data_IF_814905773928
#
_entry.id   IF_814905773928
#
_cell.length_a   1.000
_cell.length_b   1.000
_cell.length_c   1.000
_cell.angle_alpha   90.00
_cell.angle_beta   90.00
_cell.angle_gamma   90.00
#
_symmetry.space_group_name_H-M   'P 1'
#
loop_
_entity.id
_entity.type
_entity.pdbx_description
1 polymer ?
#
# COMPACT_ATOMS: atom_id res chain seq x y z
N UNK A 1 10.37 28.20 5.94
CA UNK A 1 9.51 28.95 6.51
C UNK A 1 8.41 29.61 5.28
N UNK A 2 7.46 29.11 4.90
CA UNK A 2 6.96 29.59 3.82
C UNK A 2 5.56 30.94 3.56
N UNK A 3 5.91 31.80 4.63
CA UNK A 3 5.31 32.91 4.86
C UNK A 3 5.58 33.81 5.88
N UNK A 4 5.36 35.23 4.90
CA UNK A 4 6.13 36.42 5.69
C UNK A 4 5.05 37.02 6.44
N UNK A 5 3.88 36.90 6.24
CA UNK A 5 2.61 36.97 7.33
C UNK A 5 1.61 36.01 7.03
N UNK A 6 0.97 35.81 8.36
CA UNK A 6 0.04 34.84 9.08
C UNK A 6 -1.50 35.97 9.38
N UNK A 7 -2.16 35.40 8.42
CA UNK A 7 -3.35 36.31 8.54
C UNK A 7 -4.50 35.57 9.59
N UNK A 8 -4.51 36.03 10.84
CA UNK A 8 -5.16 35.25 12.09
C UNK A 8 -6.77 34.94 12.15
N UNK A 9 -7.22 33.83 11.57
CA UNK A 9 -9.09 34.15 11.68
C UNK A 9 -9.76 33.49 13.01
N UNK A 10 -9.38 32.83 13.94
CA UNK A 10 -9.62 32.32 15.30
C UNK A 10 -8.61 32.17 16.12
N UNK A 11 -8.05 32.63 17.22
CA UNK A 11 -7.16 32.27 18.15
C UNK A 11 -7.78 31.60 19.03
N UNK A 12 -8.37 29.89 19.16
CA UNK A 12 -8.74 29.33 20.16
C UNK A 12 -7.62 29.28 21.56
N UNK A 13 -8.15 30.02 22.63
CA UNK A 13 -7.21 30.23 23.89
C UNK A 13 -6.49 29.27 24.24
N UNK A 14 -5.60 29.84 25.21
CA UNK A 14 -4.54 28.82 25.61
C UNK A 14 -5.61 27.67 26.60
N UNK A 15 -5.33 26.69 26.11
CA UNK A 15 -6.09 25.31 27.06
C UNK A 15 -4.85 24.96 27.73
N UNK A 16 -4.75 25.46 29.09
CA UNK A 16 -3.59 25.21 29.76
C UNK A 16 -4.22 23.99 30.77
N UNK A 17 -3.66 22.83 30.23
CA UNK A 17 -3.57 21.28 30.77
C UNK A 17 -2.73 21.70 32.36
N UNK A 18 -3.34 22.13 33.55
CA UNK A 18 -2.46 22.16 34.73
C UNK A 18 -1.87 21.20 35.62
N UNK A 19 -1.65 20.05 34.78
CA UNK A 19 -0.82 18.74 35.51
C UNK A 19 0.50 18.98 34.97
N UNK A 20 0.76 19.69 33.68
CA UNK A 20 1.93 19.08 32.55
C UNK A 20 2.38 21.11 32.34
N UNK A 21 1.92 21.77 32.25
CA UNK A 21 2.04 23.22 32.08
C UNK A 21 2.48 23.54 30.78
N UNK A 22 1.87 23.13 29.91
CA UNK A 22 2.24 23.24 28.42
C UNK A 22 0.74 24.11 28.09
N UNK A 23 1.27 25.24 27.16
CA UNK A 23 0.00 26.26 27.23
C UNK A 23 -0.25 25.75 25.30
N UNK A 24 -1.23 25.10 24.68
CA UNK A 24 -1.32 24.74 23.66
C UNK A 24 -2.52 26.12 22.83
N UNK A 25 -1.74 27.11 22.16
CA UNK A 25 -2.72 27.90 21.83
C UNK A 25 -2.88 27.43 19.62
N UNK A 26 -4.28 27.20 20.17
CA UNK A 26 -4.73 27.11 18.60
C UNK A 26 -5.13 28.26 17.53
N UNK A 27 -3.95 28.44 16.73
CA UNK A 27 -4.09 29.81 15.82
C UNK A 27 -4.78 29.15 14.38
N UNK A 28 -5.77 29.73 14.29
CA UNK A 28 -6.71 29.26 12.91
C UNK A 28 -6.13 30.67 11.91
N UNK A 29 -5.12 29.73 11.06
CA UNK A 29 -4.40 30.81 10.26
C UNK A 29 -5.39 30.51 8.70
N UNK A 30 -5.46 31.35 8.02
CA UNK A 30 -6.27 31.04 6.47
C UNK A 30 -5.15 30.04 6.24
N UNK A 31 -4.36 30.27 5.73
CA UNK A 31 -3.34 29.64 4.92
C UNK A 31 -3.15 28.28 5.60
N UNK A 32 -2.77 28.27 7.12
CA UNK A 32 -3.28 26.66 7.55
C UNK A 32 -4.29 25.88 7.22
N UNK A 33 -5.98 26.46 6.98
CA UNK A 33 -6.72 25.73 6.66
C UNK A 33 -6.60 25.50 5.11
N UNK A 34 -5.71 26.40 4.19
CA UNK A 34 -5.91 25.53 2.91
C UNK A 34 -4.77 24.62 3.20
N UNK A 35 -3.91 25.05 3.52
CA UNK A 35 -2.60 24.07 3.79
C UNK A 35 -3.42 22.27 4.05
N UNK A 36 -4.29 22.79 5.08
CA UNK A 36 -4.77 21.46 5.41
C UNK A 36 -5.46 20.94 4.23
N UNK A 37 -6.41 21.49 3.74
CA UNK A 37 -7.40 21.39 2.31
C UNK A 37 -6.58 20.60 1.39
N UNK A 38 -5.22 21.24 1.14
CA UNK A 38 -4.76 20.35 0.04
C UNK A 38 -3.97 19.24 0.49
N UNK A 39 -3.23 19.29 1.59
CA UNK A 39 -3.12 18.12 1.86
C UNK A 39 -4.10 17.27 1.89
N UNK A 40 -5.43 16.93 2.59
CA UNK A 40 -6.67 15.85 2.24
C UNK A 40 -6.99 15.62 0.91
N UNK A 41 -7.28 16.24 0.04
CA UNK A 41 -7.12 16.21 -1.46
C UNK A 41 -5.79 15.45 -1.78
N UNK A 42 -4.54 15.82 -1.32
CA UNK A 42 -3.14 14.85 -1.95
C UNK A 42 -3.10 13.60 -1.21
N UNK A 43 -4.33 12.84 -0.01
CA UNK A 43 -3.89 12.01 0.84
C UNK A 43 -5.75 11.45 0.04
N UNK A 44 -6.24 11.95 -0.24
CA UNK A 44 -7.38 11.41 -0.98
C UNK A 44 -7.17 10.60 -2.61
N UNK A 45 -6.42 11.71 -3.34
CA UNK A 45 -5.75 11.27 -4.72
C UNK A 45 -4.88 10.03 -4.17
N UNK A 46 -3.86 9.61 -3.46
CA UNK A 46 -2.88 9.23 -3.18
C UNK A 46 -3.82 7.53 -2.69
N UNK A 47 -5.00 7.76 -2.73
CA UNK A 47 -6.07 6.57 -1.52
C UNK A 47 -6.47 5.76 -2.73
N UNK A 48 -7.03 6.70 -3.53
CA UNK A 48 -7.71 5.88 -5.09
C UNK A 48 -7.07 5.30 -5.50
N UNK A 49 -5.97 5.88 -5.71
CA UNK A 49 -4.60 4.63 -6.63
C UNK A 49 -4.21 3.72 -6.23
N UNK A 50 -4.05 3.46 -4.37
CA UNK A 50 -3.82 2.50 -4.03
C UNK A 50 -4.42 1.45 -4.04
N UNK A 51 -6.16 2.03 -3.99
CA UNK A 51 -7.22 0.92 -4.06
C UNK A 51 -7.79 0.37 -5.36
N UNK A 52 -7.04 1.30 -6.74
CA UNK A 52 -7.72 0.79 -7.72
C UNK A 52 -6.83 -0.30 -8.39
N UNK A 53 -5.36 -0.68 -8.15
CA UNK A 53 -4.54 -1.03 -8.75
C UNK A 53 -4.55 -2.79 -8.63
N UNK A 54 -4.99 -3.47 -6.81
CA UNK A 54 -5.36 -4.50 -6.47
C UNK A 54 -6.90 -4.98 -7.21
N UNK A 55 -7.55 -4.12 -7.13
CA UNK A 55 -9.49 -4.31 -7.52
C UNK A 55 -9.31 -4.69 -9.39
N UNK A 56 -8.38 -3.83 -10.08
CA UNK A 56 -8.52 -4.26 -11.29
C UNK A 56 -7.60 -4.73 -12.26
N UNK A 57 -6.60 -5.43 -11.35
CA UNK A 57 -5.56 -5.91 -11.97
C UNK A 57 -5.52 -8.01 -11.45
N UNK A 58 -5.62 -8.68 -12.37
CA UNK A 58 -5.45 -10.23 -11.78
C UNK A 58 -4.12 -10.09 -11.00
N UNK A 59 -3.94 -10.50 -9.95
CA UNK A 59 -2.85 -11.15 -9.61
C UNK A 59 -1.96 -12.21 -10.06
N UNK A 60 -2.47 -13.35 -10.75
CA UNK A 60 -1.49 -13.86 -11.66
C UNK A 60 -0.89 -13.54 -12.87
N UNK A 61 -1.65 -11.84 -13.07
CA UNK A 61 -0.75 -11.26 -14.65
C UNK A 61 0.45 -10.82 -13.96
N UNK A 62 0.54 -10.48 -12.51
CA UNK A 62 1.52 -9.43 -11.90
C UNK A 62 3.55 -10.14 -12.37
N UNK A 63 3.26 -11.88 -12.60
CA UNK A 63 4.42 -12.39 -13.04
C UNK A 63 4.99 -11.72 -14.55
N UNK A 64 3.74 -11.55 -15.60
CA UNK A 64 3.99 -11.39 -16.88
C UNK A 64 4.43 -9.91 -16.75
N UNK A 65 4.10 -9.50 -15.74
CA UNK A 65 4.28 -7.22 -15.83
C UNK A 65 5.65 -7.37 -15.13
N UNK A 66 6.24 -7.86 -14.45
CA UNK A 66 7.25 -7.62 -14.17
C UNK A 66 8.68 -8.17 -15.23
N UNK A 67 8.30 -9.21 -15.74
CA UNK A 67 8.90 -9.54 -16.74
C UNK A 67 8.99 -8.49 -18.10
N UNK A 68 7.53 -8.04 -18.41
CA UNK A 68 7.54 -7.22 -19.22
C UNK A 68 8.05 -5.18 -18.77
N UNK A 69 8.26 -5.56 -17.34
CA UNK A 69 9.19 -4.64 -16.92
C UNK A 69 10.73 -4.35 -16.72
N UNK A 70 11.92 -5.41 -17.55
CA UNK A 70 12.79 -5.95 -17.80
C UNK A 70 13.09 -6.86 -16.44
N UNK A 71 12.34 -7.32 -15.27
CA UNK A 71 12.90 -7.98 -13.93
C UNK A 71 13.41 -9.55 -14.75
N UNK A 72 13.83 -10.20 -14.15
CA UNK A 72 14.41 -11.86 -14.30
C UNK A 72 13.35 -12.50 -14.28
N UNK A 73 13.47 -13.47 -14.88
CA UNK A 73 12.41 -14.47 -14.90
C UNK A 73 12.45 -14.85 -13.72
N UNK A 74 13.25 -15.45 -13.03
CA UNK A 74 13.48 -15.60 -11.63
C UNK A 74 12.33 -14.76 -10.63
N UNK A 75 12.33 -13.70 -10.72
CA UNK A 75 11.68 -13.02 -10.53
C UNK A 75 10.25 -12.94 -10.62
N UNK A 76 9.98 -12.48 -11.64
CA UNK A 76 8.78 -13.31 -12.33
C UNK A 76 8.63 -13.93 -11.91
N UNK A 77 8.30 -15.03 -11.98
CA UNK A 77 8.29 -16.80 -11.93
C UNK A 77 7.83 -17.08 -10.53
N UNK A 78 8.48 -16.55 -9.50
CA UNK A 78 8.60 -16.47 -7.90
C UNK A 78 7.80 -15.60 -7.38
N UNK A 79 6.89 -14.16 -8.30
CA UNK A 79 6.23 -13.70 -7.64
C UNK A 79 4.65 -14.13 -7.88
N UNK A 80 4.75 -14.80 -9.34
CA UNK A 80 3.67 -15.42 -9.96
C UNK A 80 3.28 -16.81 -9.05
N UNK A 81 4.20 -17.68 -8.61
CA UNK A 81 4.08 -18.90 -7.55
C UNK A 81 3.80 -18.23 -6.78
N UNK A 82 4.47 -17.02 -6.05
CA UNK A 82 3.58 -17.08 -4.51
C UNK A 82 2.13 -17.06 -4.79
N UNK A 83 1.60 -15.77 -6.11
CA UNK A 83 0.35 -15.44 -5.70
C UNK A 83 -0.80 -17.07 -5.66
N UNK A 84 0.20 -17.66 -6.58
CA UNK A 84 -0.55 -18.55 -6.96
C UNK A 84 -1.01 -19.34 -5.58
N UNK A 85 -0.13 -19.75 -4.49
CA UNK A 85 0.06 -20.35 -3.32
C UNK A 85 -0.66 -19.67 -2.15
N UNK A 86 -0.90 -18.35 -2.34
CA UNK A 86 -1.66 -17.48 -1.40
C UNK A 86 -2.74 -18.38 -1.23
N UNK A 87 -3.56 -18.55 -2.05
CA UNK A 87 -5.31 -19.27 -1.93
C UNK A 87 -4.79 -20.62 -1.35
N UNK A 88 -4.27 -21.27 -1.35
CA UNK A 88 -3.74 -22.46 -1.25
C UNK A 88 -3.22 -22.72 0.16
N UNK A 89 -2.25 -22.01 0.72
CA UNK A 89 -2.20 -21.68 2.00
C UNK A 89 -3.00 -21.21 2.94
N UNK A 90 -4.50 -20.54 2.76
CA UNK A 90 -5.36 -19.89 3.29
C UNK A 90 -6.22 -21.53 3.32
N UNK A 91 -6.10 -21.91 2.81
CA UNK A 91 -7.03 -23.34 2.47
C UNK A 91 -6.58 -23.91 3.60
N UNK A 92 -5.48 -24.94 3.38
CA UNK A 92 -4.34 -25.60 4.15
C UNK A 92 -4.38 -25.05 5.74
N UNK A 93 -4.55 -23.64 5.93
CA UNK A 93 -4.53 -22.79 7.40
C UNK A 93 -5.95 -23.38 7.88
N UNK A 94 -7.00 -22.89 7.01
CA UNK A 94 -8.55 -23.44 7.42
C UNK A 94 -8.38 -24.62 7.80
N UNK A 95 -8.57 -25.70 6.88
CA UNK A 95 -8.16 -26.70 7.36
C UNK A 95 -7.53 -27.41 8.95
N UNK A 96 -5.94 -26.67 8.62
CA UNK A 96 -5.50 -26.91 10.08
C UNK A 96 -5.81 -26.08 11.18
N UNK A 97 -6.74 -24.92 11.20
CA UNK A 97 -7.61 -24.46 12.44
C UNK A 97 -9.11 -25.25 12.88
N UNK A 98 -9.75 -25.98 11.91
CA UNK A 98 -10.94 -26.96 11.66
C UNK A 98 -10.47 -27.97 12.83
N UNK A 99 -9.15 -28.87 12.42
CA UNK A 99 -8.55 -29.81 12.90
C UNK A 99 -8.34 -29.56 14.48
N UNK A 100 -7.57 -28.47 14.52
CA UNK A 100 -7.20 -28.11 16.06
C UNK A 100 -8.21 -27.63 16.75
N UNK A 101 -9.33 -27.07 16.33
CA UNK A 101 -10.50 -27.24 16.50
C UNK A 101 -11.58 -28.25 17.30
N UNK A 102 -11.38 -29.45 16.86
CA UNK A 102 -11.87 -30.74 16.91
C UNK A 102 -10.81 -31.04 17.86
N UNK A 103 -9.86 -30.92 18.07
CA UNK A 103 -8.73 -31.50 19.22
C UNK A 103 -9.18 -30.28 20.67
N UNK A 104 -10.15 -29.62 20.64
CA UNK A 104 -10.72 -28.86 22.00
C UNK A 104 -9.96 -27.48 21.76
N UNK A 105 -9.19 -27.24 20.81
CA UNK A 105 -8.41 -25.80 20.60
C UNK A 105 -8.90 -24.86 20.52
N UNK A 106 -9.82 -23.79 21.11
CA UNK A 106 -10.18 -22.83 21.25
C UNK A 106 -9.31 -21.35 20.95
N UNK A 107 -9.09 -21.26 19.48
CA UNK A 107 -8.82 -19.90 19.41
C UNK A 107 -9.26 -19.16 18.92
N UNK A 108 -10.48 -18.51 19.42
CA UNK A 108 -11.76 -17.83 19.31
C UNK A 108 -10.95 -16.45 20.77
N UNK A 109 -10.16 -16.74 21.38
CA UNK A 109 -9.77 -16.02 22.45
C UNK A 109 -7.91 -15.88 22.67
N UNK A 110 -7.91 -14.97 21.49
CA UNK A 110 -5.70 -14.71 21.88
C UNK A 110 -6.45 -13.49 22.91
N UNK A 111 -6.63 -14.24 24.51
CA UNK A 111 -6.50 -13.65 25.44
C UNK A 111 -4.81 -14.09 25.73
N UNK A 112 -4.39 -12.72 26.58
CA UNK A 112 -3.09 -12.20 27.17
C UNK A 112 -2.20 -11.91 26.68
N UNK A 113 -0.92 -11.64 26.96
CA UNK A 113 -0.08 -10.80 26.54
C UNK A 113 1.22 -11.20 24.80
N UNK A 114 1.44 -10.70 24.54
CA UNK A 114 2.19 -11.22 23.16
C UNK A 114 2.79 -12.90 23.24
N UNK A 115 3.36 -12.96 24.16
CA UNK A 115 4.10 -14.09 24.39
C UNK A 115 2.78 -15.17 24.11
N UNK A 116 1.84 -15.09 25.34
CA UNK A 116 0.89 -16.00 25.31
C UNK A 116 -0.13 -16.58 23.80
N UNK A 117 -0.35 -15.02 23.00
CA UNK A 117 -1.04 -14.81 21.75
C UNK A 117 -0.24 -16.10 20.87
N UNK A 118 1.63 -15.99 20.84
CA UNK A 118 2.48 -16.45 19.94
C UNK A 118 1.98 -17.59 20.41
N UNK A 119 1.97 -18.31 21.18
CA UNK A 119 2.13 -19.59 22.51
C UNK A 119 0.98 -20.34 21.48
N UNK A 120 -0.18 -19.20 21.34
CA UNK A 120 -1.44 -20.02 21.15
C UNK A 120 -1.62 -20.13 18.98
N UNK A 121 -0.72 -19.56 18.71
CA UNK A 121 -0.72 -19.38 16.99
C UNK A 121 0.42 -20.62 17.06
N UNK A 122 0.73 -20.72 17.71
CA UNK A 122 2.56 -22.10 17.20
C UNK A 122 1.31 -23.73 16.62
N UNK A 123 0.19 -24.13 17.33
CA UNK A 123 0.28 -25.30 16.75
C UNK A 123 -0.70 -25.15 15.87
N UNK A 124 -1.42 -24.06 15.10
CA UNK A 124 -1.68 -23.57 13.83
C UNK A 124 -0.65 -23.60 13.04
N UNK A 125 0.33 -22.88 13.04
CA UNK A 125 1.43 -22.20 12.03
C UNK A 125 2.27 -23.62 11.50
N UNK A 126 2.85 -24.10 12.79
CA UNK A 126 3.69 -25.09 12.53
C UNK A 126 3.11 -26.19 11.37
N UNK A 127 2.27 -26.72 11.67
CA UNK A 127 1.79 -27.77 10.65
C UNK A 127 1.80 -27.29 9.27
N UNK A 128 1.32 -26.17 9.11
CA UNK A 128 0.96 -25.38 7.78
C UNK A 128 1.99 -24.59 7.17
N UNK A 129 3.10 -24.64 8.04
CA UNK A 129 4.94 -24.04 7.51
C UNK A 129 5.07 -25.66 7.00
N UNK A 130 5.36 -26.52 7.57
CA UNK A 130 5.98 -28.34 6.95
C UNK A 130 5.15 -28.34 5.88
N UNK A 131 3.75 -28.76 5.95
CA UNK A 131 3.32 -28.39 4.68
C UNK A 131 3.47 -27.93 3.51
N UNK A 132 3.91 -26.74 3.92
CA UNK A 132 4.56 -25.64 2.92
C UNK A 132 5.65 -25.95 2.26
N UNK A 133 6.71 -26.37 3.11
CA UNK A 133 8.05 -26.52 2.50
C UNK A 133 8.10 -27.83 1.86
N UNK A 134 7.23 -28.99 2.68
CA UNK A 134 7.36 -30.24 1.93
C UNK A 134 6.60 -29.88 0.46
N UNK A 135 5.81 -29.15 0.02
CA UNK A 135 5.11 -29.16 -0.79
C UNK A 135 6.08 -28.59 -1.80
N UNK A 136 6.80 -27.34 -1.28
CA UNK A 136 7.85 -26.71 -2.20
C UNK A 136 8.70 -27.81 -2.66
N UNK A 137 9.09 -28.35 -2.16
CA UNK A 137 9.99 -29.98 -2.59
C UNK A 137 9.74 -30.46 -3.48
N UNK A 138 8.72 -31.04 -3.59
CA UNK A 138 7.63 -31.53 -4.05
C UNK A 138 7.59 -30.68 -5.32
N UNK A 139 7.27 -29.60 -5.60
CA UNK A 139 7.06 -28.63 -6.70
C UNK A 139 8.56 -28.58 -7.39
N UNK A 140 9.92 -28.02 -6.46
CA UNK A 140 11.09 -27.86 -7.04
C UNK A 140 11.36 -29.12 -7.75
N UNK A 141 11.08 -30.51 -7.50
CA UNK A 141 11.26 -31.60 -8.21
C UNK A 141 10.68 -32.13 -9.56
N UNK A 142 9.42 -31.46 -9.36
CA UNK A 142 8.28 -31.67 -10.48
C UNK A 142 9.18 -30.66 -11.69
N UNK A 143 9.69 -29.51 -10.66
CA UNK A 143 10.48 -28.43 -11.85
C UNK A 143 11.88 -28.94 -12.49
N UNK A 144 12.61 -29.59 -11.84
CA UNK A 144 13.60 -30.39 -12.27
C UNK A 144 13.22 -31.45 -13.52
N UNK A 145 12.24 -32.06 -13.11
CA UNK A 145 12.28 -33.04 -13.88
C UNK A 145 11.47 -32.75 -15.26
N UNK A 146 11.04 -31.02 -15.57
CA UNK A 146 10.68 -30.58 -16.39
C UNK A 146 12.31 -29.53 -17.01
N UNK A 147 13.18 -29.81 -16.62
CA UNK A 147 14.39 -28.86 -17.30
C UNK A 147 13.81 -27.30 -16.86
N UNK A 148 13.41 -27.02 -15.61
CA UNK A 148 13.03 -25.59 -15.63
C UNK A 148 14.52 -25.15 -14.98
N UNK A 149 14.80 -23.63 -16.14
CA UNK A 149 15.97 -22.70 -15.81
C UNK A 149 16.85 -23.40 -16.48
N UNK A 150 16.72 -24.70 -17.91
CA UNK A 150 18.05 -24.61 -18.32
C UNK A 150 18.38 -23.85 -19.36
N UNK A 151 17.50 -23.10 -19.83
CA UNK A 151 17.39 -22.07 -21.18
C UNK A 151 16.64 -21.03 -20.87
N UNK A 152 16.73 -19.75 -21.94
CA UNK A 152 15.71 -19.37 -21.91
C UNK A 152 14.16 -19.48 -22.43
N UNK A 153 13.32 -18.73 -21.01
CA UNK A 153 11.84 -19.04 -20.64
C UNK A 153 10.92 -18.37 -21.91
N UNK A 154 9.98 -19.38 -22.21
CA UNK A 154 8.73 -18.32 -22.88
C UNK A 154 7.64 -18.18 -21.68
N UNK A 155 6.89 -17.26 -22.16
CA UNK A 155 5.73 -16.86 -21.20
C UNK A 155 4.63 -17.12 -22.12
N UNK A 156 3.73 -17.96 -21.56
CA UNK A 156 2.56 -18.42 -22.72
C UNK A 156 1.60 -17.07 -22.43
N UNK A 157 1.05 -16.17 -21.59
CA UNK A 157 0.52 -14.99 -21.70
C UNK A 157 1.40 -14.12 -21.60
N UNK A 158 0.90 -13.30 -22.91
CA UNK A 158 1.96 -12.05 -23.70
C UNK A 158 1.00 -10.50 -23.25
N UNK A 159 1.24 -9.63 -22.08
CA UNK A 159 0.41 -8.18 -22.81
C UNK A 159 0.53 -7.58 -23.36
N UNK A 160 -0.06 -6.76 -24.13
CA UNK A 160 0.29 -5.64 -25.76
C UNK A 160 -0.28 -4.83 -25.00
N UNK A 161 0.09 -3.87 -25.39
CA UNK A 161 -0.61 -2.49 -24.66
C UNK A 161 -1.47 -1.93 -25.85
N UNK A 162 -2.84 -1.37 -25.62
CA UNK A 162 -3.81 -1.02 -26.84
C UNK A 162 -3.26 0.72 -26.82
N UNK A 163 -3.95 0.96 -27.79
CA UNK A 163 -3.75 2.57 -28.10
C UNK A 163 -4.34 3.07 -26.90
N UNK A 164 -5.15 2.99 -26.24
CA UNK A 164 -5.34 3.81 -25.10
C UNK A 164 -4.97 4.18 -23.92
N UNK A 165 -3.84 2.66 -23.56
CA UNK A 165 -3.17 2.76 -23.09
C UNK A 165 -1.79 3.44 -23.26
N UNK A 166 -0.97 3.80 -24.48
CA UNK A 166 -0.22 4.76 -24.83
C UNK A 166 -0.68 6.11 -24.07
N UNK A 167 -1.90 6.28 -24.73
CA UNK A 167 -2.71 7.82 -24.57
C UNK A 167 -2.75 8.41 -23.00
N UNK A 168 -2.76 7.30 -22.06
CA UNK A 168 -3.07 7.15 -20.62
C UNK A 168 -1.58 7.63 -20.26
N UNK A 169 -0.16 6.78 -20.49
CA UNK A 169 0.91 7.24 -20.05
C UNK A 169 1.26 8.25 -20.96
N UNK A 170 1.17 8.89 -21.63
CA UNK A 170 1.55 9.82 -22.14
C UNK A 170 0.67 11.55 -21.96
N UNK A 171 -0.57 11.43 -21.55
CA UNK A 171 -1.34 12.04 -20.67
C UNK A 171 -0.80 12.20 -19.35
N UNK A 172 -0.50 11.28 -18.73
CA UNK A 172 -0.03 10.86 -17.38
C UNK A 172 1.26 11.41 -16.93
N UNK A 173 2.39 11.60 -17.96
CA UNK A 173 3.90 11.53 -18.47
C UNK A 173 3.54 13.50 -18.29
N UNK A 174 3.21 13.75 -19.29
CA UNK A 174 3.01 15.18 -19.70
C UNK A 174 1.73 15.78 -18.05
N UNK A 175 1.19 15.54 -17.44
CA UNK A 175 0.89 16.09 -16.20
C UNK A 175 1.94 16.49 -15.20
N UNK A 176 2.67 15.02 -15.33
CA UNK A 176 3.66 15.03 -14.37
C UNK A 176 4.53 15.96 -14.48
N UNK A 177 5.45 16.28 -15.53
CA UNK A 177 6.37 17.11 -16.43
C UNK A 177 5.62 18.80 -15.97
N UNK A 178 4.56 18.72 -16.96
CA UNK A 178 3.88 19.90 -16.35
C UNK A 178 3.96 20.83 -15.09
N UNK A 179 3.78 19.46 -14.27
CA UNK A 179 3.25 19.68 -12.67
C UNK A 179 4.39 20.64 -11.93
N UNK A 180 5.82 19.62 -12.22
CA UNK A 180 7.00 19.58 -11.62
C UNK A 180 7.63 21.29 -12.44
N UNK A 181 7.89 21.35 -13.45
CA UNK A 181 8.30 22.63 -14.52
C UNK A 181 7.72 23.91 -13.52
N UNK A 182 6.26 23.92 -13.22
CA UNK A 182 5.14 25.13 -12.42
C UNK A 182 5.85 24.87 -11.31
N UNK A 183 5.76 23.75 -10.38
CA UNK A 183 6.82 23.73 -9.25
C UNK A 183 7.95 24.52 -8.97
N UNK A 184 9.10 24.03 -10.02
CA UNK A 184 10.54 24.74 -10.77
C UNK A 184 9.95 26.42 -10.58
N UNK A 185 9.20 26.54 -11.45
CA UNK A 185 8.92 28.02 -11.92
C UNK A 185 8.56 28.65 -10.61
N UNK A 186 8.04 28.23 -9.02
CA UNK A 186 7.86 29.07 -8.02
C UNK A 186 6.13 29.12 -8.32
N UNK A 187 5.79 28.88 -9.49
CA UNK A 187 4.15 29.49 -9.60
C UNK A 187 3.50 28.51 -8.82
N UNK A 188 3.59 27.82 -8.15
CA UNK A 188 3.32 26.36 -7.22
C UNK A 188 3.03 27.21 -5.68
N UNK A 189 3.28 28.43 -5.28
CA UNK A 189 3.12 28.73 -3.76
C UNK A 189 1.70 27.97 -3.59
N UNK A 190 1.33 27.91 -2.45
CA UNK A 190 -0.12 27.90 -2.18
C UNK A 190 -1.33 28.73 -2.20
N UNK A 191 -2.07 28.37 -3.11
CA UNK A 191 -2.59 29.42 -3.77
C UNK A 191 -3.55 29.72 -2.57
N UNK A 192 -4.01 30.67 -2.44
CA UNK A 192 -4.49 31.83 -0.68
C UNK A 192 -6.00 32.01 -1.32
N UNK A 193 -7.07 32.06 -1.55
CA UNK A 193 -8.55 32.49 -1.65
C UNK A 193 -8.91 33.76 -1.41
N UNK A 194 -8.63 34.68 -2.10
CA UNK A 194 -8.95 36.19 -1.70
C UNK A 194 -10.14 36.44 -0.65
N UNK A 195 -10.76 35.68 -0.58
CA UNK A 195 -12.11 35.41 0.01
C UNK A 195 -11.80 35.06 1.80
N UNK A 196 -11.01 34.33 1.88
CA UNK A 196 -10.33 33.99 3.00
C UNK A 196 -9.35 34.83 3.36
N UNK A 197 -8.33 35.27 3.20
CA UNK A 197 -7.68 36.86 3.56
C UNK A 197 -9.01 37.50 4.01
N UNK A 198 -9.25 38.48 3.32
CA UNK A 198 -10.71 39.23 3.75
C UNK A 198 -11.02 39.54 4.82
N UNK A 199 -11.81 37.97 5.27
CA UNK A 199 -12.61 37.05 6.57
C UNK A 199 -11.42 37.36 7.60
N UNK A 200 -9.60 37.01 7.50
CA UNK A 200 -8.45 37.03 8.31
C UNK A 200 -8.22 38.59 8.85
N UNK A 201 -8.64 39.20 7.48
CA UNK A 201 -8.32 40.96 7.73
C UNK A 201 -9.40 41.71 8.47
N UNK A 202 -10.40 41.11 8.49
CA UNK A 202 -11.47 42.06 9.05
C UNK A 202 -11.74 41.77 10.35
#
# INVERSE_FOLDING_TARGET
YAYHEEHLIHRLGPLSLPIVGWQISLDITAEKSIFALSQLVRMYAITIMAITIPYTVDPSLYGVTFRGLGLPDKFAYAMDLSFRFVPTLGRDFSITLDSQRARGYEVEKLSGGIVAQIRKLAPLLVPVTINAIVGAEDIIDAMDLRAFGVGPRTWVHRLTYRRADYALIAASALIFIASTVLAFMEVGRLWVPEPLLRLATG
#
